data_IF_479012015056
#
_entry.id   IF_479012015056
#
_cell.length_a   1.000
_cell.length_b   1.000
_cell.length_c   1.000
_cell.angle_alpha   90.00
_cell.angle_beta   90.00
_cell.angle_gamma   90.00
#
_symmetry.space_group_name_H-M   'P 1'
#
loop_
_entity.id
_entity.type
_entity.pdbx_description
1 polymer ?
#
# COMPACT_ATOMS: atom_id res chain seq x y z
N UNK A 1 -24.75 -6.49 14.53
CA UNK A 1 -25.05 -5.21 13.83
C UNK A 1 -23.56 -3.96 14.20
N UNK A 2 -22.41 -3.90 13.60
CA UNK A 2 -21.14 -3.43 13.66
C UNK A 2 -21.77 -2.41 14.79
N UNK A 3 -20.91 -2.17 16.20
CA UNK A 3 -20.89 -1.08 16.58
C UNK A 3 -19.46 -0.47 16.48
N UNK A 4 -19.06 0.81 16.35
CA UNK A 4 -17.85 1.08 15.58
C UNK A 4 -17.17 1.16 17.41
N UNK A 5 -16.34 0.06 17.59
CA UNK A 5 -15.46 -0.18 18.83
C UNK A 5 -14.07 0.87 18.72
N UNK A 6 -13.84 1.41 19.59
CA UNK A 6 -12.43 2.20 19.60
C UNK A 6 -11.68 1.36 18.82
N UNK A 7 -11.19 0.15 18.76
CA UNK A 7 -10.49 -0.61 17.84
C UNK A 7 -10.42 -0.60 16.64
N UNK A 8 -11.73 -1.01 16.18
CA UNK A 8 -12.04 -0.48 14.40
C UNK A 8 -11.68 0.86 13.88
N UNK A 9 -11.88 2.18 15.28
CA UNK A 9 -11.52 3.13 14.53
C UNK A 9 -10.08 3.28 14.29
N UNK A 10 -9.15 2.41 15.04
CA UNK A 10 -8.09 3.45 15.44
C UNK A 10 -7.44 2.93 13.82
N UNK A 11 -7.71 1.29 13.89
CA UNK A 11 -7.10 0.38 12.60
C UNK A 11 -7.79 1.00 11.44
N UNK A 12 -9.26 1.84 11.18
CA UNK A 12 -9.74 2.59 9.93
C UNK A 12 -8.77 4.04 9.99
N UNK A 13 -8.22 4.42 10.91
CA UNK A 13 -7.40 6.19 10.94
C UNK A 13 -6.16 5.41 10.01
N UNK A 14 -5.98 4.45 9.99
CA UNK A 14 -4.49 3.82 9.06
C UNK A 14 -4.45 3.80 7.67
N UNK A 15 -5.80 3.25 7.49
CA UNK A 15 -6.56 2.96 5.99
C UNK A 15 -6.03 4.13 5.06
N UNK A 16 -6.21 5.32 5.04
CA UNK A 16 -5.30 6.45 3.80
C UNK A 16 -4.11 6.12 3.75
N UNK A 17 -2.92 5.86 5.15
CA UNK A 17 -1.79 5.84 4.79
C UNK A 17 -1.60 4.75 4.11
N UNK A 18 -1.63 3.53 4.46
CA UNK A 18 -1.70 2.22 3.31
C UNK A 18 -2.36 2.18 2.09
N UNK A 19 -3.42 3.20 1.51
CA UNK A 19 -3.67 3.56 0.39
C UNK A 19 -2.09 4.46 -0.45
N UNK A 20 -1.95 4.95 0.27
CA UNK A 20 -0.64 6.25 -0.10
C UNK A 20 0.41 5.38 -0.34
N UNK A 21 0.72 4.76 0.32
CA UNK A 21 2.11 2.90 0.29
C UNK A 21 1.38 2.27 -1.22
N UNK A 22 0.18 2.63 -1.79
CA UNK A 22 -0.48 1.84 -3.12
C UNK A 22 -1.06 0.40 -2.60
N UNK A 23 -1.37 -0.11 -1.07
CA UNK A 23 -2.52 -0.83 -0.89
C UNK A 23 -3.94 -0.89 -1.09
N UNK A 24 -4.76 -1.44 -1.73
CA UNK A 24 -6.12 -1.47 -1.78
C UNK A 24 -6.74 -2.36 -0.15
N UNK A 25 -6.85 -1.30 0.55
CA UNK A 25 -7.63 -1.90 2.19
C UNK A 25 -8.71 -1.69 1.98
N UNK A 26 -9.36 -2.88 3.26
CA UNK A 26 -10.79 -2.85 2.97
C UNK A 26 -10.72 -3.16 5.03
N UNK A 27 -12.00 -3.05 5.68
CA UNK A 27 -11.80 -3.44 6.93
C UNK A 27 -13.44 -4.03 7.06
N UNK A 28 -13.93 -5.42 7.94
CA UNK A 28 -15.03 -5.81 8.15
C UNK A 28 -14.91 -6.28 9.38
N UNK A 29 -16.43 -5.99 9.50
CA UNK A 29 -16.81 -6.46 11.12
C UNK A 29 -16.26 -8.34 11.40
N UNK A 30 -15.85 -8.75 12.17
CA UNK A 30 -16.51 -10.30 12.10
C UNK A 30 -17.25 -10.40 13.69
N UNK A 31 -17.78 -11.64 13.32
CA UNK A 31 -18.85 -12.23 14.26
C UNK A 31 -18.50 -13.17 15.34
N UNK A 32 -16.78 -12.98 15.60
CA UNK A 32 -16.01 -14.21 16.31
C UNK A 32 -15.42 -13.44 17.24
N UNK A 33 -14.11 -14.37 18.03
CA UNK A 33 -13.62 -13.61 18.65
C UNK A 33 -12.55 -12.07 18.84
N UNK A 34 -12.69 -12.40 17.07
CA UNK A 34 -12.15 -11.11 16.17
C UNK A 34 -13.39 -9.61 16.47
N UNK A 35 -12.57 -9.01 16.28
CA UNK A 35 -13.01 -7.43 16.27
C UNK A 35 -13.55 -7.29 14.62
N UNK A 36 -12.57 -7.08 14.09
CA UNK A 36 -12.42 -7.08 12.58
C UNK A 36 -11.13 -7.95 11.97
N UNK A 37 -12.11 -7.79 10.14
CA UNK A 37 -10.80 -8.46 9.33
C UNK A 37 -10.00 -7.25 8.34
N UNK A 38 -9.07 -6.99 8.17
CA UNK A 38 -8.92 -6.26 7.42
C UNK A 38 -7.91 -7.18 6.01
N UNK A 39 -8.50 -6.68 5.34
CA UNK A 39 -8.41 -7.16 3.83
C UNK A 39 -6.71 -5.98 3.47
N UNK A 40 -5.66 -6.55 2.85
CA UNK A 40 -4.51 -5.94 2.43
C UNK A 40 -4.28 -6.26 0.49
N UNK A 41 -4.80 -5.61 0.42
CA UNK A 41 -4.87 -6.28 -1.56
C UNK A 41 -3.59 -7.29 -1.83
N UNK A 42 -2.47 -6.67 -1.53
CA UNK A 42 -1.03 -7.26 -2.14
C UNK A 42 -0.30 -8.18 -0.88
N UNK A 43 -1.39 -8.12 0.51
CA UNK A 43 -0.74 -8.97 1.99
C UNK A 43 -1.67 -9.64 1.91
N UNK A 44 -1.27 -10.91 2.91
CA UNK A 44 -2.17 -11.37 3.79
C UNK A 44 -3.21 -10.84 4.35
N UNK A 45 -4.37 -11.46 5.00
CA UNK A 45 -4.93 -11.06 5.51
C UNK A 45 -4.61 -10.46 7.05
N UNK A 46 -5.49 -9.79 7.68
CA UNK A 46 -5.10 -9.29 9.12
C UNK A 46 -6.20 -9.75 9.65
N UNK A 47 -6.19 -10.68 10.73
CA UNK A 47 -7.07 -10.45 11.86
C UNK A 47 -6.88 -9.33 12.76
N UNK A 48 -7.76 -9.09 13.46
CA UNK A 48 -7.90 -8.21 14.62
C UNK A 48 -8.80 -8.21 15.74
N UNK A 49 -8.21 -8.09 16.82
CA UNK A 49 -8.69 -8.13 17.83
C UNK A 49 -9.04 -7.93 19.07
N UNK A 50 -9.63 -8.03 20.40
CA UNK A 50 -10.92 -7.27 21.18
C UNK A 50 -9.28 -6.29 21.85
N UNK A 51 -8.36 -7.28 22.00
CA UNK A 51 -7.73 -6.05 22.81
C UNK A 51 -6.50 -5.49 22.06
N UNK A 52 -6.92 -4.97 20.90
CA UNK A 52 -5.75 -3.79 19.38
C UNK A 52 -5.21 -4.84 19.10
N UNK A 53 -4.59 -6.21 19.23
CA UNK A 53 -4.21 -6.85 18.71
C UNK A 53 -4.07 -7.16 16.80
N UNK A 54 -3.09 -7.23 16.14
CA UNK A 54 -3.56 -8.11 15.27
C UNK A 54 -2.24 -9.29 14.86
N UNK A 55 -3.15 -10.18 13.70
CA UNK A 55 -2.44 -11.36 12.97
C UNK A 55 -2.21 -11.41 11.50
N UNK A 56 -1.49 -11.78 11.33
CA UNK A 56 -1.42 -11.75 9.51
C UNK A 56 -1.89 -13.53 9.48
N UNK A 57 -2.16 -13.99 8.21
CA UNK A 57 -1.84 -15.17 7.78
C UNK A 57 -0.87 -16.04 8.15
N UNK A 58 0.18 -14.99 7.61
CA UNK A 58 1.65 -15.87 7.80
C UNK A 58 2.30 -16.46 9.08
N UNK A 59 1.12 -15.83 9.88
CA UNK A 59 2.15 -15.54 11.56
C UNK A 59 2.93 -14.77 11.92
N UNK A 60 2.78 -13.76 11.14
CA UNK A 60 3.18 -12.25 11.89
C UNK A 60 2.36 -11.47 12.60
N UNK A 61 2.39 -11.29 13.79
CA UNK A 61 1.37 -10.17 14.55
C UNK A 61 2.45 -9.08 15.58
N UNK A 62 0.89 -7.86 15.56
CA UNK A 62 1.69 -7.19 16.56
C UNK A 62 1.20 -6.85 17.40
N UNK A 63 1.31 -5.49 18.68
CA UNK A 63 0.43 -4.91 19.10
C UNK A 63 -0.66 -4.09 19.15
N UNK A 64 -0.31 -3.09 18.09
CA UNK A 64 -0.91 -2.13 18.03
C UNK A 64 -1.03 -1.92 16.14
N UNK A 65 -2.07 -0.89 15.57
CA UNK A 65 -1.95 -0.07 14.55
C UNK A 65 -0.76 0.37 13.41
N UNK A 66 -0.01 0.83 14.74
CA UNK A 66 1.38 1.55 13.84
C UNK A 66 1.85 0.79 13.77
N UNK A 67 2.78 -0.61 14.69
CA UNK A 67 3.39 -1.56 13.80
C UNK A 67 3.08 -2.32 13.21
N UNK A 68 1.82 -2.62 12.68
CA UNK A 68 0.90 -3.54 11.66
C UNK A 68 1.31 -2.22 10.17
N UNK A 69 1.04 -0.47 9.95
CA UNK A 69 1.60 0.06 9.38
C UNK A 69 2.76 0.58 9.08
N UNK A 70 3.90 0.17 10.10
CA UNK A 70 5.28 -0.22 10.34
C UNK A 70 5.62 -1.02 9.41
N UNK A 71 5.26 -2.55 9.77
CA UNK A 71 5.37 -3.44 9.00
C UNK A 71 5.36 -3.71 7.16
N UNK A 72 4.22 -2.84 7.23
CA UNK A 72 3.67 -2.44 5.70
C UNK A 72 4.67 -1.47 4.64
N UNK A 73 5.14 -0.28 5.26
CA UNK A 73 5.98 0.31 4.91
C UNK A 73 7.43 -0.06 4.54
N UNK A 74 7.78 -1.50 5.94
CA UNK A 74 9.41 -2.28 5.43
C UNK A 74 8.91 -3.16 4.41
N UNK A 75 7.94 -4.01 4.40
CA UNK A 75 7.11 -4.53 3.08
C UNK A 75 7.38 -4.13 2.27
N UNK A 76 6.43 -2.94 1.74
CA UNK A 76 6.69 -1.82 0.96
C UNK A 76 8.27 -1.41 0.21
N UNK A 77 9.23 -0.85 1.06
CA UNK A 77 10.55 -0.59 0.78
C UNK A 77 10.77 -1.95 -0.07
N UNK A 78 11.07 -2.84 0.62
CA UNK A 78 11.42 -4.43 -0.27
C UNK A 78 10.95 -4.50 -1.23
N UNK A 79 9.88 -4.25 -1.68
CA UNK A 79 9.66 -4.42 -3.06
C UNK A 79 9.85 -3.06 -4.17
N UNK A 80 9.57 -2.30 -3.13
CA UNK A 80 10.09 -1.12 -4.28
C UNK A 80 11.71 -1.29 -4.57
N UNK A 81 12.89 -1.91 -3.44
CA UNK A 81 14.13 -2.48 -3.84
C UNK A 81 14.18 -3.28 -5.02
N UNK A 82 12.95 -4.42 -5.19
CA UNK A 82 12.99 -5.25 -5.92
C UNK A 82 12.45 -4.67 -7.43
N UNK A 83 11.82 -4.11 -7.44
CA UNK A 83 11.42 -3.66 -8.32
C UNK A 83 12.54 -2.62 -9.13
N UNK A 84 13.02 -1.95 -8.45
CA UNK A 84 14.78 -1.26 -8.73
C UNK A 84 15.70 -2.15 -9.70
N UNK A 85 15.95 -3.02 -8.57
CA UNK A 85 16.68 -4.38 -8.78
C UNK A 85 17.23 -4.79 -10.22
N UNK A 86 15.54 -5.56 -10.48
CA UNK A 86 14.89 -5.75 -11.48
C UNK A 86 13.85 -5.01 -12.85
N UNK A 87 14.41 -3.53 -12.79
CA UNK A 87 13.84 -3.08 -13.40
C UNK A 87 12.76 -2.94 -14.28
N UNK A 88 11.90 -3.22 -13.07
CA UNK A 88 10.41 -3.60 -13.81
C UNK A 88 9.76 -2.39 -13.68
N UNK A 89 9.51 -1.78 -15.05
CA UNK A 89 9.58 -0.13 -15.78
C UNK A 89 7.76 -0.47 -14.87
N UNK A 90 6.90 -1.48 -15.08
CA UNK A 90 5.84 -1.47 -14.29
C UNK A 90 5.40 -1.24 -13.64
N UNK A 91 5.97 -1.81 -12.28
CA UNK A 91 6.13 -2.01 -10.97
C UNK A 91 6.81 -0.50 -10.58
N UNK A 92 7.78 -0.02 -10.77
CA UNK A 92 8.46 1.21 -10.86
C UNK A 92 8.09 2.81 -11.51
N UNK A 93 6.45 2.39 -12.34
CA UNK A 93 5.40 3.71 -12.71
C UNK A 93 4.34 4.08 -11.48
N UNK A 94 4.05 2.54 -10.72
CA UNK A 94 3.35 2.50 -9.67
C UNK A 94 4.41 3.44 -8.80
N UNK A 95 5.34 2.72 -8.23
CA UNK A 95 6.24 3.02 -7.00
C UNK A 95 6.56 4.94 -7.22
N UNK A 96 6.69 5.39 -8.26
CA UNK A 96 6.52 6.80 -9.14
C UNK A 96 5.25 7.33 -8.62
N UNK A 97 4.43 6.88 -9.03
CA UNK A 97 3.03 7.78 -8.36
C UNK A 97 2.60 7.67 -7.07
N UNK A 98 3.44 6.56 -6.31
CA UNK A 98 2.68 6.30 -4.89
C UNK A 98 3.55 7.21 -4.21
N UNK A 99 5.18 7.53 -4.68
CA UNK A 99 6.01 8.42 -4.25
C UNK A 99 5.55 10.16 -4.32
N UNK A 100 4.27 9.99 -5.42
CA UNK A 100 4.11 11.50 -5.40
C UNK A 100 2.65 12.10 -4.67
N UNK A 101 2.36 11.05 -3.77
CA UNK A 101 1.13 10.79 -3.08
C UNK A 101 -0.02 10.10 -4.09
N UNK A 102 -0.06 9.64 -5.03
CA UNK A 102 -1.31 9.16 -5.95
C UNK A 102 -1.09 8.21 -5.25
N UNK A 103 -2.13 8.03 -4.63
CA UNK A 103 -2.31 6.05 -4.69
C UNK A 103 -2.98 5.16 -5.65
N UNK A 104 -1.84 4.79 -6.03
CA UNK A 104 -2.23 4.02 -7.21
C UNK A 104 -2.11 2.58 -6.83
N UNK A 105 -3.03 1.52 -7.28
CA UNK A 105 -3.42 -0.07 -6.62
C UNK A 105 -2.83 -0.95 -7.61
N UNK A 106 -2.80 -0.17 -9.24
CA UNK A 106 -1.99 -0.84 -10.67
C UNK A 106 -1.66 -0.66 -11.49
N UNK A 107 -0.64 -0.59 -12.12
CA UNK A 107 -0.64 -0.16 -13.90
C UNK A 107 -0.94 -1.07 -14.51
N UNK A 108 -1.60 -0.97 -15.94
CA UNK A 108 -2.11 -1.65 -16.87
C UNK A 108 -1.19 -1.95 -18.29
N UNK A 109 -0.81 -0.10 -18.39
CA UNK A 109 0.19 0.07 -19.33
C UNK A 109 1.30 0.93 -18.72
N UNK A 110 2.52 1.02 -19.90
CA UNK A 110 3.15 1.49 -19.64
C UNK A 110 3.77 2.37 -21.60
N UNK A 111 4.24 3.43 -21.54
CA UNK A 111 4.67 3.62 -22.60
C UNK A 111 5.64 4.46 -22.08
N UNK A 112 7.35 4.09 -22.92
CA UNK A 112 8.07 5.20 -22.75
C UNK A 112 8.12 6.47 -23.65
N UNK A 113 8.48 7.79 -23.32
CA UNK A 113 8.45 8.81 -24.00
C UNK A 113 10.24 9.11 -24.80
N UNK A 114 10.06 9.80 -26.01
CA UNK A 114 11.10 10.21 -26.47
C UNK A 114 12.35 10.98 -25.52
N UNK A 115 11.24 11.67 -24.62
CA UNK A 115 12.11 12.47 -23.25
C UNK A 115 12.63 11.49 -22.41
N UNK A 116 12.34 10.31 -22.30
CA UNK A 116 12.70 9.46 -20.99
C UNK A 116 11.36 9.85 -20.04
N UNK A 117 10.27 10.31 -19.97
CA UNK A 117 9.14 9.91 -19.14
C UNK A 117 8.65 9.02 -19.59
N UNK A 118 7.78 8.31 -18.71
CA UNK A 118 7.05 7.55 -18.62
C UNK A 118 5.23 8.45 -18.77
N UNK A 119 4.40 7.41 -19.51
CA UNK A 119 2.85 7.51 -19.20
C UNK A 119 2.62 6.52 -18.96
N UNK A 120 1.76 5.94 -18.04
CA UNK A 120 1.10 4.75 -17.18
C UNK A 120 -0.25 4.95 -17.40
N UNK A 121 -1.00 3.80 -18.06
CA UNK A 121 -2.66 3.78 -17.67
C UNK A 121 -2.43 3.03 -16.40
N UNK A 122 -3.50 3.74 -15.19
CA UNK A 122 -3.27 3.33 -13.89
C UNK A 122 -4.89 2.60 -13.32
N UNK A 123 -4.43 2.11 -12.65
CA UNK A 123 -5.52 1.84 -11.49
C UNK A 123 -5.62 2.76 -10.21
N UNK A 124 -6.44 4.22 -9.90
CA UNK A 124 -6.57 4.39 -8.80
C UNK A 124 -7.29 3.32 -7.78
N UNK A 125 -6.98 3.57 -6.11
CA UNK A 125 -7.65 3.09 -5.05
C UNK A 125 -9.48 3.58 -5.55
N UNK A 126 -9.60 4.81 -5.74
CA UNK A 126 -11.06 5.31 -6.42
C UNK A 126 -11.66 4.46 -7.73
N UNK A 127 -11.13 3.36 -7.57
CA UNK A 127 -11.31 2.68 -9.07
C UNK A 127 -11.65 3.13 -10.47
N UNK A 128 -11.26 4.22 -10.88
CA UNK A 128 -11.46 4.92 -12.24
C UNK A 128 -9.99 4.61 -13.07
N UNK A 129 -9.37 4.05 -14.04
CA UNK A 129 -8.40 4.04 -15.10
C UNK A 129 -8.51 5.83 -15.16
N UNK A 130 -6.70 5.99 -15.19
CA UNK A 130 -6.29 7.00 -15.67
C UNK A 130 -5.26 6.89 -16.28
N UNK A 131 -4.54 7.97 -17.36
CA UNK A 131 -3.38 7.66 -18.36
C UNK A 131 -2.91 8.99 -17.35
N UNK A 132 -1.96 8.28 -16.81
CA UNK A 132 -0.95 9.58 -15.73
C UNK A 132 0.71 9.71 -16.86
N UNK A 133 1.11 11.01 -16.74
CA UNK A 133 2.74 10.96 -16.91
C UNK A 133 3.32 10.97 -15.55
N UNK A 134 4.48 10.27 -15.93
CA UNK A 134 5.40 10.67 -14.82
C UNK A 134 7.44 10.98 -15.61
N UNK A 135 7.28 11.80 -14.92
CA UNK A 135 8.86 12.18 -15.25
C UNK A 135 10.07 12.05 -15.03
N UNK A 136 10.81 11.73 -16.06
CA UNK A 136 12.07 11.20 -16.35
C UNK A 136 12.60 10.66 -15.16
N UNK A 137 12.91 11.08 -13.90
CA UNK A 137 13.39 11.07 -12.69
C UNK A 137 13.05 10.12 -11.72
N UNK A 138 11.58 9.20 -12.37
CA UNK A 138 11.24 8.39 -11.84
C UNK A 138 12.19 7.46 -11.08
N UNK A 139 13.60 7.05 -11.83
CA UNK A 139 14.30 6.05 -10.98
C UNK A 139 14.95 6.74 -9.34
N UNK A 140 15.26 8.09 -9.36
CA UNK A 140 15.42 8.28 -8.29
C UNK A 140 14.41 8.98 -7.56
N UNK A 141 13.09 9.20 -7.83
CA UNK A 141 12.04 9.43 -7.00
C UNK A 141 11.94 7.87 -6.32
N UNK A 142 11.87 6.60 -6.77
CA UNK A 142 11.43 5.25 -6.29
C UNK A 142 12.86 5.10 -5.09
N UNK A 143 13.84 5.50 -5.44
CA UNK A 143 15.01 5.20 -4.71
C UNK A 143 14.71 6.25 -3.35
N UNK A 144 14.67 7.63 -3.32
CA UNK A 144 14.20 8.34 -2.45
C UNK A 144 12.91 7.56 -1.35
N UNK A 145 11.82 7.60 -2.14
CA UNK A 145 10.82 7.12 -1.41
C UNK A 145 10.79 6.15 -0.51
N UNK A 146 11.85 4.59 -1.27
CA UNK A 146 12.24 3.77 -0.75
C UNK A 146 13.15 3.99 0.73
N UNK A 147 14.06 5.14 1.03
CA UNK A 147 14.66 5.47 2.02
C UNK A 147 13.48 5.79 2.71
N UNK A 148 12.69 6.82 2.61
CA UNK A 148 12.14 7.58 3.17
C UNK A 148 10.59 6.76 4.33
N UNK A 149 10.18 5.38 3.71
CA UNK A 149 9.67 4.28 4.18
C UNK A 149 10.18 3.77 5.63
N UNK A 150 11.62 3.54 5.33
CA UNK A 150 12.00 3.09 6.91
C UNK A 150 12.99 4.37 7.53
N UNK A 151 12.37 5.75 7.44
CA UNK A 151 12.81 6.47 8.04
C UNK A 151 11.81 7.16 8.81
#
# INVERSE_FOLDING_TARGET
MLHPDKVSKQYADIIPQLHALGYTCTLKGSDSDQVCIMRIGRADTVDIFNDGTWRRRDGMQGATPQELLDLMKTERSHEVEHHLRHRDLRALAQDALNAQGIAVTGVRAIRILVNGSMEADVFLHTGRPQTMSIEKNWDAMCRQWCADLIH
#
